data_IF_943197235380
#
_entry.id   IF_943197235380
#
_cell.length_a   1.000
_cell.length_b   1.000
_cell.length_c   1.000
_cell.angle_alpha   90.00
_cell.angle_beta   90.00
_cell.angle_gamma   90.00
#
_symmetry.space_group_name_H-M   'P 1'
#
loop_
_entity.id
_entity.type
_entity.pdbx_description
1 polymer ?
#
# COMPACT_ATOMS: atom_id res chain seq x y z
N UNK A 1 -5.83 -19.71 -21.04
CA UNK A 1 -6.78 -18.85 -22.08
C UNK A 1 -6.11 -17.79 -22.64
N UNK A 2 -6.60 -16.71 -23.48
CA UNK A 2 -5.62 -15.65 -24.18
C UNK A 2 -5.91 -14.81 -22.77
N UNK A 3 -5.72 -13.34 -22.61
CA UNK A 3 -5.36 -12.57 -21.71
C UNK A 3 -7.15 -11.99 -22.36
N UNK A 4 -7.31 -11.73 -23.14
CA UNK A 4 -8.38 -11.50 -23.80
C UNK A 4 -9.45 -11.91 -23.52
N UNK A 5 -9.02 -13.02 -23.72
CA UNK A 5 -10.62 -14.66 -23.07
C UNK A 5 -10.75 -13.75 -21.73
N UNK A 6 -9.97 -14.07 -20.52
CA UNK A 6 -9.80 -13.63 -19.18
C UNK A 6 -10.54 -12.70 -18.97
N UNK A 7 -10.03 -11.48 -19.83
CA UNK A 7 -11.17 -10.08 -19.47
C UNK A 7 -12.71 -9.98 -20.21
N UNK A 8 -12.81 -10.72 -20.97
CA UNK A 8 -13.77 -10.73 -21.49
C UNK A 8 -15.07 -11.80 -20.38
N UNK A 9 -14.47 -12.45 -19.82
CA UNK A 9 -15.03 -13.35 -18.63
C UNK A 9 -15.67 -11.97 -17.98
N UNK A 10 -14.37 -11.72 -17.11
CA UNK A 10 -14.42 -10.52 -16.26
C UNK A 10 -15.41 -9.45 -16.41
N UNK A 11 -15.54 -8.92 -17.54
CA UNK A 11 -16.96 -7.96 -18.63
C UNK A 11 -18.09 -8.65 -17.85
N UNK A 12 -18.42 -10.00 -18.25
CA UNK A 12 -19.32 -10.76 -18.14
C UNK A 12 -20.03 -10.62 -16.84
N UNK A 13 -18.90 -11.24 -16.12
CA UNK A 13 -18.90 -11.02 -14.37
C UNK A 13 -19.47 -9.62 -13.83
N UNK A 14 -19.04 -8.42 -14.12
CA UNK A 14 -18.96 -7.41 -13.85
C UNK A 14 -20.63 -7.11 -13.05
N UNK A 15 -22.07 -7.50 -13.69
CA UNK A 15 -23.47 -7.20 -13.52
C UNK A 15 -23.10 -7.58 -11.76
N UNK A 16 -23.29 -8.98 -11.79
CA UNK A 16 -23.18 -9.66 -10.93
C UNK A 16 -22.56 -9.60 -9.55
N UNK A 17 -21.79 -9.33 -9.67
CA UNK A 17 -20.44 -8.77 -8.59
C UNK A 17 -21.21 -7.49 -8.17
N UNK A 18 -21.05 -6.35 -9.11
CA UNK A 18 -21.34 -4.75 -9.07
C UNK A 18 -22.75 -4.90 -7.98
N UNK A 19 -23.89 -5.72 -8.33
CA UNK A 19 -25.83 -5.79 -7.54
C UNK A 19 -25.62 -6.76 -6.83
N UNK A 20 -24.26 -7.30 -6.25
CA UNK A 20 -24.47 -8.27 -4.90
C UNK A 20 -24.85 -7.31 -3.90
N UNK A 21 -25.32 -7.50 -2.30
CA UNK A 21 -25.58 -7.09 -1.73
C UNK A 21 -25.32 -7.38 -0.64
N UNK A 22 -24.80 -6.36 0.32
CA UNK A 22 -23.88 -6.61 1.85
C UNK A 22 -23.40 -8.39 2.03
N UNK A 23 -24.54 -8.39 2.37
CA UNK A 23 -24.83 -9.94 3.01
C UNK A 23 -24.25 -10.90 2.33
N UNK A 24 -24.23 -11.16 0.75
CA UNK A 24 -23.49 -11.76 -0.47
C UNK A 24 -22.74 -11.96 -0.52
N UNK A 25 -21.89 -10.27 -0.62
CA UNK A 25 -20.59 -10.43 -0.33
C UNK A 25 -20.16 -10.84 0.84
N UNK A 26 -20.40 -10.16 2.36
CA UNK A 26 -20.07 -10.97 3.07
C UNK A 26 -19.72 -12.87 3.21
N UNK A 27 -21.01 -13.19 2.63
CA UNK A 27 -20.91 -14.83 2.87
C UNK A 27 -19.92 -15.08 1.74
N UNK A 28 -19.56 -14.49 0.77
CA UNK A 28 -18.40 -14.52 0.00
C UNK A 28 -17.32 -14.59 0.33
N UNK A 29 -17.28 -13.54 1.07
CA UNK A 29 -15.35 -13.36 1.86
C UNK A 29 -15.29 -14.72 3.23
N UNK A 30 -16.42 -15.10 4.10
CA UNK A 30 -16.25 -16.17 4.97
C UNK A 30 -16.07 -17.56 3.78
N UNK A 31 -16.80 -17.49 2.91
CA UNK A 31 -16.29 -18.83 2.29
C UNK A 31 -15.52 -18.91 1.47
N UNK A 32 -14.90 -17.56 0.74
CA UNK A 32 -13.44 -17.50 0.77
C UNK A 32 -11.96 -17.83 1.76
N UNK A 33 -12.29 -17.28 2.55
CA UNK A 33 -11.88 -17.30 3.84
C UNK A 33 -11.29 -18.91 4.37
N UNK A 34 -12.59 -19.45 4.21
CA UNK A 34 -12.86 -21.00 4.50
C UNK A 34 -11.96 -21.86 3.82
N UNK A 35 -12.60 -21.34 2.28
CA UNK A 35 -11.94 -22.34 1.51
C UNK A 35 -10.14 -21.85 1.07
N UNK A 36 -9.32 -21.00 1.02
CA UNK A 36 -7.87 -20.70 1.75
C UNK A 36 -7.57 -21.70 2.45
N UNK A 37 -8.05 -21.81 4.08
CA UNK A 37 -7.64 -22.85 4.78
C UNK A 37 -8.01 -24.10 4.44
N UNK A 38 -9.09 -24.51 3.77
CA UNK A 38 -9.54 -25.98 3.41
C UNK A 38 -7.93 -26.57 2.10
N UNK A 39 -7.49 -25.62 1.89
CA UNK A 39 -6.48 -25.65 0.50
C UNK A 39 -5.02 -25.07 0.87
N UNK A 40 -5.14 -25.35 1.80
CA UNK A 40 -3.69 -24.79 2.67
C UNK A 40 -2.49 -25.52 1.99
N UNK A 41 -2.28 -26.90 1.70
CA UNK A 41 -1.60 -27.87 1.61
C UNK A 41 -1.54 -28.00 0.29
N UNK A 42 -2.39 -27.82 -0.63
CA UNK A 42 -2.31 -27.54 -1.64
C UNK A 42 -1.37 -25.81 -2.18
N UNK A 43 -1.55 -24.87 -1.58
CA UNK A 43 -1.37 -23.36 -1.79
C UNK A 43 -0.14 -23.84 -1.22
N UNK A 44 0.54 -24.23 -0.10
CA UNK A 44 2.38 -24.77 0.19
C UNK A 44 2.90 -25.44 -0.83
N UNK A 45 2.12 -26.47 -1.33
CA UNK A 45 2.97 -27.19 -2.36
C UNK A 45 3.14 -26.48 -3.46
N UNK A 46 2.16 -25.70 -4.18
CA UNK A 46 2.46 -24.91 -5.23
C UNK A 46 3.51 -23.49 -4.89
N UNK A 47 3.75 -23.25 -3.54
CA UNK A 47 4.38 -22.47 -2.94
C UNK A 47 5.93 -22.73 -3.06
N UNK A 48 6.09 -23.25 -2.65
CA UNK A 48 6.94 -24.73 -2.20
C UNK A 48 8.27 -25.18 -3.76
N UNK A 49 7.59 -25.09 -4.88
CA UNK A 49 7.73 -24.90 -6.18
C UNK A 49 8.04 -23.71 -6.84
N UNK A 50 7.31 -22.53 -6.23
CA UNK A 50 7.81 -21.19 -6.78
C UNK A 50 9.01 -20.56 -6.14
N UNK A 51 9.14 -20.85 -4.64
CA UNK A 51 10.59 -20.71 -3.74
C UNK A 51 11.59 -21.20 -4.23
N UNK A 52 11.49 -22.37 -4.89
CA UNK A 52 12.56 -23.60 -5.86
C UNK A 52 13.05 -22.87 -6.56
N UNK A 53 12.16 -22.59 -7.62
CA UNK A 53 12.46 -22.06 -8.82
C UNK A 53 13.12 -20.24 -8.72
N UNK A 54 12.90 -20.09 -7.79
CA UNK A 54 13.11 -18.69 -7.53
C UNK A 54 14.70 -18.22 -7.05
N UNK A 55 14.85 -19.71 -6.15
CA UNK A 55 16.40 -19.32 -5.60
C UNK A 55 17.63 -19.34 -6.47
N UNK A 56 18.56 -18.33 -6.25
CA UNK A 56 19.37 -17.40 -6.98
C UNK A 56 19.20 -16.99 -8.11
N UNK A 57 17.91 -16.80 -8.43
CA UNK A 57 17.45 -15.50 -9.56
C UNK A 57 17.06 -14.35 -8.67
N UNK A 58 16.35 -14.69 -7.74
CA UNK A 58 16.22 -13.32 -6.91
C UNK A 58 16.83 -13.01 -5.60
N UNK A 59 16.54 -12.27 -5.42
CA UNK A 59 17.40 -11.73 -3.63
C UNK A 59 16.72 -12.33 -2.75
N UNK A 60 17.35 -12.92 -1.27
CA UNK A 60 17.06 -13.10 -0.27
C UNK A 60 15.39 -12.69 0.46
N UNK A 61 15.53 -11.62 0.26
CA UNK A 61 14.69 -10.70 0.95
C UNK A 61 13.29 -10.83 0.11
N UNK A 62 13.39 -11.16 -1.49
CA UNK A 62 12.80 -11.45 -2.33
C UNK A 62 11.68 -12.77 -1.83
N UNK A 63 12.66 -13.44 -1.87
CA UNK A 63 12.54 -14.97 -1.58
C UNK A 63 11.37 -15.44 -0.02
N UNK A 64 11.73 -14.02 1.20
CA UNK A 64 11.09 -14.29 1.84
C UNK A 64 9.69 -13.82 1.83
N UNK A 65 9.67 -12.50 1.06
CA UNK A 65 8.27 -12.17 0.41
C UNK A 65 7.35 -13.14 -0.17
N UNK A 66 8.22 -13.60 -1.26
CA UNK A 66 7.20 -15.02 -1.72
C UNK A 66 6.69 -15.82 -1.04
N UNK A 67 7.75 -16.45 -0.01
CA UNK A 67 7.46 -17.86 0.57
C UNK A 67 6.64 -17.69 2.12
N UNK A 68 5.54 -18.70 1.42
CA UNK A 68 4.18 -18.51 2.49
C UNK A 68 4.36 -19.71 3.77
N UNK A 69 3.87 -20.09 4.48
CA UNK A 69 3.55 -21.01 5.74
C UNK A 69 2.20 -20.58 6.35
N UNK A 70 1.89 -21.87 6.78
CA UNK A 70 0.68 -22.36 7.31
C UNK A 70 -0.09 -20.72 8.02
N UNK A 71 1.12 -20.00 9.12
CA UNK A 71 0.47 -19.21 9.70
C UNK A 71 0.30 -17.61 8.64
N UNK A 72 1.00 -18.09 7.77
CA UNK A 72 0.80 -16.52 6.72
C UNK A 72 -0.09 -16.60 5.98
N UNK A 73 -0.76 -17.87 5.72
CA UNK A 73 -2.47 -18.48 5.22
C UNK A 73 -3.18 -17.94 6.13
N UNK A 74 -3.23 -18.98 7.52
CA UNK A 74 -4.10 -17.88 8.58
C UNK A 74 -4.53 -16.60 8.56
N UNK A 75 -3.10 -15.79 8.21
CA UNK A 75 -3.23 -14.37 8.18
C UNK A 75 -4.10 -13.96 7.37
N UNK A 76 -3.81 -14.44 5.97
CA UNK A 76 -4.68 -14.40 4.68
C UNK A 76 -6.00 -14.21 4.88
N UNK A 77 -6.26 -15.67 5.34
CA UNK A 77 -7.92 -16.04 6.02
C UNK A 77 -8.59 -14.62 6.78
N UNK A 78 -7.53 -14.74 7.94
CA UNK A 78 -8.26 -13.43 8.49
C UNK A 78 -8.21 -11.98 8.16
N UNK A 79 -7.52 -11.27 7.61
CA UNK A 79 -7.79 -10.46 6.79
C UNK A 79 -9.09 -10.31 6.05
N UNK A 80 -9.13 -11.33 5.27
CA UNK A 80 -10.22 -11.35 4.54
C UNK A 80 -11.84 -11.48 5.21
N UNK A 81 -11.75 -12.20 6.74
CA UNK A 81 -12.95 -11.94 7.28
C UNK A 81 -12.75 -10.35 8.20
N UNK A 82 -11.79 -10.05 8.32
CA UNK A 82 -11.84 -8.44 8.96
C UNK A 82 -12.48 -7.54 8.15
N UNK A 83 -12.52 -7.79 6.61
CA UNK A 83 -13.39 -7.21 6.08
C UNK A 83 -14.90 -7.48 5.95
N UNK A 84 -15.29 -8.61 6.23
CA UNK A 84 -16.66 -9.08 6.70
C UNK A 84 -17.25 -7.49 7.87
N UNK A 85 -16.81 -7.30 8.69
CA UNK A 85 -16.87 -6.28 10.14
C UNK A 85 -17.28 -4.64 9.33
N UNK A 86 -16.42 -4.45 8.27
CA UNK A 86 -16.27 -3.20 7.66
C UNK A 86 -17.43 -2.63 7.05
N UNK A 87 -17.81 -1.69 6.55
CA UNK A 87 -19.06 -0.80 6.11
C UNK A 87 -18.83 -1.10 4.85
N UNK A 88 -20.03 -1.54 3.70
CA UNK A 88 -19.86 -1.69 2.28
C UNK A 88 -19.90 -0.19 1.67
N UNK A 89 -18.99 0.24 1.47
CA UNK A 89 -19.18 1.46 0.41
C UNK A 89 -19.60 1.86 -0.30
N UNK A 90 -20.30 0.20 -1.30
CA UNK A 90 -20.98 0.40 -2.53
C UNK A 90 -22.63 0.72 -2.15
N UNK A 91 -23.24 2.09 -2.86
CA UNK A 91 -24.46 2.34 -2.34
C UNK A 91 -24.84 3.47 -1.43
N UNK A 92 -23.75 3.71 -0.50
CA UNK A 92 -23.48 4.84 0.54
C UNK A 92 -24.02 6.24 0.02
N UNK A 93 -25.11 7.01 0.59
CA UNK A 93 -24.87 8.31 -0.12
C UNK A 93 -24.04 8.95 0.45
N UNK A 94 -23.26 9.95 -0.40
CA UNK A 94 -22.12 11.02 0.07
C UNK A 94 -22.10 11.93 0.72
N UNK A 95 -23.57 12.60 -0.18
CA UNK A 95 -24.23 13.91 -0.24
C UNK A 95 -25.88 13.68 -0.91
N UNK A 96 -26.17 14.46 -0.34
CA UNK A 96 -27.73 14.41 -0.86
C UNK A 96 -27.89 16.46 -1.40
N UNK A 97 -28.60 16.71 -2.14
CA UNK A 97 -28.93 18.19 -2.32
C UNK A 97 -30.63 18.53 -2.65
N UNK A 98 -31.21 19.08 -2.39
CA UNK A 98 -32.41 19.16 -2.56
C UNK A 98 -32.41 20.24 -2.83
N UNK A 99 -33.26 20.83 -4.37
CA UNK A 99 -33.36 22.12 -5.04
C UNK A 99 -34.79 22.81 -5.17
N UNK A 100 -34.93 24.26 -5.48
CA UNK A 100 -35.63 25.02 -5.24
C UNK A 100 -37.25 24.65 -6.08
N UNK A 101 -36.69 23.49 -7.19
CA UNK A 101 -37.77 23.58 -7.92
C UNK A 101 -38.08 21.87 -7.50
N UNK A 102 -37.88 21.36 -5.94
CA UNK A 102 -38.20 20.28 -5.97
C UNK A 102 -37.23 18.51 -6.30
N UNK A 103 -36.21 18.94 -7.63
CA UNK A 103 -35.33 17.80 -7.69
C UNK A 103 -34.23 17.75 -6.34
N UNK A 104 -34.61 16.49 -5.75
CA UNK A 104 -33.45 15.85 -5.03
C UNK A 104 -32.25 15.11 -5.81
N UNK A 105 -31.10 15.82 -5.46
CA UNK A 105 -29.90 14.78 -6.47
C UNK A 105 -28.59 13.99 -4.83
N UNK A 106 -28.68 13.04 -5.08
CA UNK A 106 -27.86 12.08 -4.24
C UNK A 106 -26.11 11.87 -4.99
N UNK A 107 -25.72 11.89 -4.41
CA UNK A 107 -23.92 11.64 -4.82
C UNK A 107 -24.16 10.30 -4.34
N UNK A 108 -24.03 9.01 -4.83
CA UNK A 108 -23.89 7.72 -4.29
C UNK A 108 -22.62 7.15 -4.43
N UNK A 109 -21.86 5.93 -3.74
CA UNK A 109 -21.03 5.66 -4.00
C UNK A 109 -21.04 4.15 -5.17
N UNK A 110 -20.61 3.95 -5.78
CA UNK A 110 -20.37 2.67 -6.74
C UNK A 110 -19.04 2.25 -6.95
N UNK A 111 -19.28 1.00 -7.55
CA UNK A 111 -17.84 0.37 -7.73
C UNK A 111 -17.52 0.84 -9.04
N UNK A 112 -15.75 0.67 -8.45
CA UNK A 112 -15.36 1.44 -10.29
C UNK A 112 -15.41 0.38 -11.01
N UNK A 113 -15.37 -1.15 -11.55
CA UNK A 113 -15.96 -2.10 -12.45
C UNK A 113 -15.70 -3.50 -12.20
N UNK A 114 -13.84 -3.62 -13.22
CA UNK A 114 -13.02 -3.76 -13.54
C UNK A 114 -11.82 -3.66 -12.66
N UNK A 115 -11.29 -4.48 -11.81
CA UNK A 115 -10.15 -3.92 -11.54
C UNK A 115 -8.86 -4.89 -11.48
N UNK A 116 -8.23 -4.49 -12.37
CA UNK A 116 -7.10 -4.98 -12.45
C UNK A 116 -5.61 -4.78 -11.60
N UNK A 117 -4.92 -5.44 -11.22
CA UNK A 117 -3.61 -5.75 -10.29
C UNK A 117 -2.49 -6.47 -10.89
N UNK A 118 -1.29 -5.47 -11.08
CA UNK A 118 -0.17 -6.38 -11.92
C UNK A 118 1.01 -6.16 -10.21
N UNK A 119 1.32 -7.18 -9.99
CA UNK A 119 1.68 -7.53 -8.91
C UNK A 119 3.50 -8.49 -8.70
N UNK A 120 4.36 -8.33 -8.01
CA UNK A 120 5.44 -9.00 -7.80
C UNK A 120 5.40 -9.70 -6.35
N UNK A 121 6.15 -10.98 -6.78
CA UNK A 121 6.85 -11.92 -5.50
C UNK A 121 5.90 -11.60 -3.98
N UNK A 122 4.67 -11.36 -3.99
CA UNK A 122 3.61 -11.45 -2.73
C UNK A 122 2.30 -11.98 -3.15
N UNK A 123 2.37 -13.27 -2.81
CA UNK A 123 1.44 -14.21 -2.88
C UNK A 123 -0.22 -14.04 -1.80
N UNK A 124 0.49 -13.10 -0.86
CA UNK A 124 -0.77 -12.17 0.02
C UNK A 124 -1.65 -11.07 -1.06
N UNK A 125 -1.01 -11.08 -1.67
CA UNK A 125 -1.62 -9.30 -2.14
C UNK A 125 -3.07 -10.17 -3.12
N UNK A 126 -3.08 -11.21 -3.80
CA UNK A 126 -4.00 -12.31 -4.09
C UNK A 126 -5.05 -12.25 -3.75
N UNK A 127 -5.19 -13.22 -2.21
CA UNK A 127 -5.92 -12.84 -1.53
C UNK A 127 -6.76 -11.30 -0.81
N UNK A 128 -5.73 -10.37 -0.78
CA UNK A 128 -5.55 -8.84 -0.06
C UNK A 128 -6.51 -8.44 -1.37
N UNK A 129 -6.41 -8.63 -2.61
CA UNK A 129 -6.84 -7.34 -3.41
C UNK A 129 -8.36 -8.44 -4.19
N UNK A 130 -8.29 -9.45 -3.95
CA UNK A 130 -9.50 -10.42 -4.16
C UNK A 130 -10.63 -9.73 -3.39
N UNK A 131 -10.32 -10.33 -1.77
CA UNK A 131 -11.24 -9.90 -0.85
C UNK A 131 -11.75 -8.07 -0.85
N UNK A 132 -10.66 -7.10 -1.02
CA UNK A 132 -11.20 -6.14 -1.49
C UNK A 132 -11.85 -5.70 -2.77
N UNK A 133 -11.79 -5.57 -3.56
CA UNK A 133 -12.36 -5.65 -4.50
C UNK A 133 -13.78 -6.15 -4.54
N UNK A 134 -14.02 -7.59 -4.15
CA UNK A 134 -15.57 -8.60 -4.10
C UNK A 134 -16.37 -7.78 -2.83
N UNK A 135 -15.58 -7.17 -1.94
CA UNK A 135 -16.50 -6.35 -0.31
C UNK A 135 -16.46 -5.26 -1.00
N UNK A 136 -16.23 -4.26 -2.21
CA UNK A 136 -16.34 -3.05 -2.59
C UNK A 136 -17.33 -3.39 -4.19
N UNK A 137 -17.54 -4.54 -4.38
CA UNK A 137 -18.30 -4.35 -5.48
C UNK A 137 -17.81 -4.75 -7.01
N UNK A 138 -16.42 -5.10 -7.15
CA UNK A 138 -15.62 -5.09 -8.18
C UNK A 138 -15.11 -6.31 -8.66
N UNK A 139 -14.98 -6.40 -9.66
CA UNK A 139 -14.32 -7.91 -10.52
C UNK A 139 -12.68 -7.30 -10.17
N UNK A 140 -12.40 -8.70 -9.87
CA UNK A 140 -10.76 -8.86 -10.12
C UNK A 140 -10.13 -9.61 -10.79
N UNK A 141 -9.05 -8.86 -11.46
CA UNK A 141 -8.09 -9.33 -12.32
C UNK A 141 -6.88 -8.92 -12.10
N UNK A 142 -5.99 -10.02 -11.51
CA UNK A 142 -4.72 -10.50 -10.95
C UNK A 142 -3.78 -10.67 -11.95
N UNK A 143 -2.71 -10.07 -12.09
CA UNK A 143 -1.45 -10.61 -12.83
C UNK A 143 -0.36 -10.53 -11.62
N UNK A 144 -0.10 -11.67 -11.62
CA UNK A 144 1.32 -11.93 -10.53
C UNK A 144 2.50 -11.55 -11.40
N UNK A 145 3.94 -11.91 -10.66
CA UNK A 145 5.22 -12.14 -11.63
C UNK A 145 5.41 -13.53 -11.55
N UNK A 146 6.24 -14.08 -12.98
CA UNK A 146 6.41 -15.37 -13.32
C UNK A 146 6.98 -16.18 -11.41
N UNK A 147 7.83 -15.52 -10.95
CA UNK A 147 8.00 -16.51 -9.58
C UNK A 147 6.88 -16.83 -8.86
N UNK A 148 5.82 -16.42 -8.71
CA UNK A 148 4.68 -16.47 -7.47
C UNK A 148 3.60 -16.79 -8.62
N UNK A 149 3.70 -17.78 -9.93
CA UNK A 149 2.21 -17.64 -10.51
C UNK A 149 1.83 -18.92 -10.09
N UNK A 150 2.07 -20.14 -9.55
CA UNK A 150 1.70 -21.08 -9.60
C UNK A 150 1.07 -20.91 -7.65
N UNK A 151 1.45 -20.12 -7.32
CA UNK A 151 1.03 -19.77 -5.41
C UNK A 151 -0.13 -19.39 -5.55
N UNK A 152 -0.17 -17.89 -6.56
CA UNK A 152 -1.34 -17.33 -7.21
C UNK A 152 -2.62 -17.79 -7.38
N UNK A 153 -2.14 -18.80 -8.62
CA UNK A 153 -3.27 -19.80 -9.47
C UNK A 153 -3.94 -20.61 -7.81
N UNK A 154 -2.96 -21.46 -7.23
CA UNK A 154 -3.78 -21.88 -5.84
C UNK A 154 -4.28 -21.55 -5.27
N UNK A 155 -4.36 -20.08 -4.96
CA UNK A 155 -4.47 -19.05 -4.11
C UNK A 155 -6.06 -18.34 -4.83
N UNK A 156 -5.83 -18.53 -6.16
CA UNK A 156 -6.93 -17.98 -6.85
C UNK A 156 -8.01 -19.01 -7.31
N UNK A 157 -7.67 -20.24 -6.86
CA UNK A 157 -8.68 -21.61 -7.52
C UNK A 157 -9.65 -21.61 -6.04
N UNK A 158 -8.90 -21.69 -5.00
CA UNK A 158 -9.80 -21.60 -3.52
C UNK A 158 -10.55 -20.58 -3.24
N UNK A 159 -10.45 -19.20 -3.47
CA UNK A 159 -10.58 -18.30 -3.40
C UNK A 159 -12.00 -18.26 -4.33
N UNK A 160 -11.85 -18.84 -5.86
CA UNK A 160 -13.43 -18.98 -6.39
C UNK A 160 -14.63 -20.09 -6.02
N UNK A 161 -13.77 -20.90 -5.53
CA UNK A 161 -14.55 -21.79 -4.90
C UNK A 161 -15.70 -21.69 -3.77
N UNK A 162 -15.32 -20.23 -2.84
CA UNK A 162 -15.84 -19.37 -2.25
C UNK A 162 -16.78 -18.85 -2.20
N UNK A 163 -16.36 -18.03 -3.49
CA UNK A 163 -17.24 -16.99 -4.84
C UNK A 163 -18.47 -18.04 -5.12
N UNK A 164 -18.26 -19.16 -5.69
CA UNK A 164 -19.70 -20.32 -6.26
C UNK A 164 -20.39 -20.33 -5.25
N UNK A 165 -19.38 -21.10 -4.20
CA UNK A 165 -20.24 -21.26 -2.85
C UNK A 165 -21.43 -20.20 -2.18
N UNK A 166 -21.48 -19.01 -2.60
CA UNK A 166 -22.10 -18.04 -2.09
C UNK A 166 -22.96 -17.67 -3.20
N UNK A 167 -22.56 -18.30 -4.39
CA UNK A 167 -24.38 -18.04 -5.91
C UNK A 167 -23.29 -16.74 -6.31
N UNK A 168 -21.67 -16.37 -6.25
CA UNK A 168 -21.24 -15.68 -7.08
C UNK A 168 -20.63 -16.49 -8.07
N UNK A 169 -20.66 -15.60 -9.20
CA UNK A 169 -19.49 -15.99 -10.45
C UNK A 169 -18.06 -16.13 -9.52
N UNK A 170 -17.48 -16.83 -9.89
CA UNK A 170 -15.91 -17.70 -10.06
C UNK A 170 -15.06 -16.34 -10.76
N UNK A 171 -15.52 -16.24 -12.18
CA UNK A 171 -15.25 -15.04 -13.31
C UNK A 171 -14.95 -13.62 -12.39
N UNK A 172 -15.66 -13.33 -11.45
CA UNK A 172 -15.71 -11.98 -10.70
C UNK A 172 -13.87 -12.16 -10.24
N UNK A 173 -13.18 -13.06 -9.63
CA UNK A 173 -11.86 -13.31 -9.53
C UNK A 173 -11.27 -14.15 -10.55
N UNK A 174 -10.21 -13.66 -11.25
CA UNK A 174 -9.50 -13.77 -12.77
C UNK A 174 -7.71 -13.89 -12.41
N UNK A 175 -7.16 -14.30 -12.78
CA UNK A 175 -5.79 -14.65 -12.95
C UNK A 175 -5.23 -15.15 -14.38
N UNK A 176 -4.35 -13.77 -14.75
CA UNK A 176 -3.60 -13.96 -16.03
C UNK A 176 -2.80 -15.21 -16.21
N UNK A 177 -2.80 -15.93 -17.13
CA UNK A 177 -2.31 -17.10 -17.35
C UNK A 177 -0.76 -16.90 -17.84
N UNK A 178 -0.73 -15.92 -18.88
CA UNK A 178 0.58 -15.62 -19.63
C UNK A 178 1.11 -14.91 -18.45
N UNK A 179 2.62 -15.06 -17.95
CA UNK A 179 3.22 -14.47 -17.07
C UNK A 179 4.11 -13.71 -18.05
N UNK A 180 4.25 -13.62 -19.06
CA UNK A 180 5.45 -12.84 -20.09
C UNK A 180 5.43 -11.16 -19.78
N UNK A 181 6.36 -10.63 -20.40
CA UNK A 181 5.89 -8.90 -20.54
C UNK A 181 4.77 -8.25 -20.87
N UNK A 182 4.70 -8.94 -22.10
CA UNK A 182 3.49 -8.82 -23.16
C UNK A 182 2.00 -8.74 -22.36
N UNK A 183 1.80 -9.98 -21.63
CA UNK A 183 0.21 -9.56 -20.86
C UNK A 183 0.28 -8.58 -19.90
N UNK A 184 1.39 -7.82 -19.56
CA UNK A 184 1.15 -6.70 -18.31
C UNK A 184 0.85 -5.29 -19.55
N UNK A 185 1.73 -5.72 -20.49
CA UNK A 185 1.33 -3.99 -21.64
C UNK A 185 -0.13 -4.43 -22.00
N UNK A 186 -0.54 -5.87 -22.36
CA UNK A 186 -2.22 -6.05 -22.76
C UNK A 186 -2.99 -5.26 -21.54
N UNK A 187 -2.55 -5.60 -20.67
CA UNK A 187 -3.37 -5.41 -19.41
C UNK A 187 -3.45 -3.83 -18.91
N UNK A 188 -2.44 -2.92 -19.31
CA UNK A 188 -2.10 -2.03 -19.37
C UNK A 188 -3.11 -1.30 -20.41
N UNK A 189 -3.40 -1.60 -21.77
CA UNK A 189 -3.55 -1.03 -22.67
C UNK A 189 -5.27 -1.78 -22.97
N UNK A 190 -5.76 -2.37 -21.90
CA UNK A 190 -7.23 -3.09 -21.99
C UNK A 190 -8.16 -2.41 -21.50
N UNK A 191 -8.61 -0.78 -22.38
CA UNK A 191 -9.55 -0.12 -22.87
C UNK A 191 -10.72 -0.77 -22.94
N UNK A 192 -11.68 -0.17 -21.77
CA UNK A 192 -13.25 -1.09 -22.65
C UNK A 192 -13.25 -2.52 -21.72
N UNK A 193 -12.75 -3.18 -21.33
CA UNK A 193 -12.25 -4.10 -19.83
C UNK A 193 -11.92 -3.98 -18.98
N UNK A 194 -10.84 -2.73 -18.29
CA UNK A 194 -10.76 -2.45 -17.42
C UNK A 194 -10.99 -1.33 -16.84
N UNK A 195 -11.28 -0.86 -15.67
CA UNK A 195 -11.74 0.56 -15.52
C UNK A 195 -10.57 1.51 -15.01
N UNK A 196 -10.00 0.33 -14.23
CA UNK A 196 -8.61 0.89 -12.98
C UNK A 196 -7.57 -0.22 -13.27
N UNK A 197 -5.92 0.28 -12.94
CA UNK A 197 -4.89 -0.37 -13.08
C UNK A 197 -4.51 -0.07 -11.66
N UNK A 198 -4.06 -0.80 -11.03
CA UNK A 198 -3.00 -1.03 -9.68
C UNK A 198 -1.91 -1.58 -9.64
N UNK A 199 -0.71 -0.76 -9.76
CA UNK A 199 1.02 -1.86 -9.81
C UNK A 199 0.79 -1.44 -8.48
N UNK A 200 1.96 -2.72 -8.44
CA UNK A 200 1.85 -3.45 -6.82
C UNK A 200 3.59 -4.01 -7.11
N UNK A 201 4.63 -3.22 -6.72
CA UNK A 201 5.96 -3.89 -7.30
C UNK A 201 7.41 -2.57 -6.64
N UNK A 202 8.02 -3.06 -7.98
CA UNK A 202 9.70 -2.29 -7.46
C UNK A 202 9.30 -0.97 -8.20
N UNK A 203 10.20 -0.07 -8.26
CA UNK A 203 9.92 1.42 -9.07
C UNK A 203 9.82 1.07 -10.44
N UNK A 204 10.72 0.46 -11.47
CA UNK A 204 10.61 -0.40 -12.40
C UNK A 204 9.20 -0.84 -12.99
N UNK A 205 8.62 -1.48 -12.26
CA UNK A 205 6.61 -1.70 -12.39
C UNK A 205 5.92 -0.88 -12.66
N UNK A 206 6.18 0.12 -11.52
CA UNK A 206 5.39 1.20 -11.43
C UNK A 206 5.49 2.18 -12.64
N UNK A 207 6.80 2.67 -12.81
CA UNK A 207 7.15 3.16 -13.65
C UNK A 207 6.21 2.63 -14.92
N UNK A 208 5.89 1.77 -15.21
CA UNK A 208 6.34 1.36 -16.72
C UNK A 208 4.91 0.89 -16.87
N UNK A 209 3.77 1.16 -15.76
CA UNK A 209 2.92 1.11 -15.79
C UNK A 209 2.17 2.96 -15.81
N UNK A 210 2.79 3.88 -15.16
CA UNK A 210 2.46 5.17 -15.10
C UNK A 210 2.78 5.95 -16.50
N UNK A 211 3.64 5.48 -17.54
CA UNK A 211 3.91 5.88 -18.99
C UNK A 211 3.41 5.30 -20.07
N UNK A 212 3.06 3.92 -19.66
CA UNK A 212 2.17 2.92 -20.61
C UNK A 212 0.84 2.51 -20.79
N UNK A 213 0.29 2.66 -19.41
CA UNK A 213 -1.01 2.70 -19.03
C UNK A 213 -2.00 3.73 -20.21
N UNK A 214 -2.78 3.30 -20.88
CA UNK A 214 -3.68 3.69 -21.27
C UNK A 214 -5.58 3.45 -20.53
N UNK A 215 -5.66 2.72 -19.84
CA UNK A 215 -6.48 2.48 -18.76
C UNK A 215 -6.04 3.14 -17.55
N UNK A 216 -6.93 3.94 -16.74
CA UNK A 216 -6.88 5.07 -15.53
C UNK A 216 -5.85 4.29 -14.21
N UNK A 217 -5.07 4.25 -14.03
CA UNK A 217 -3.98 4.07 -13.22
C UNK A 217 -3.54 4.64 -11.96
N UNK A 218 -3.82 3.81 -10.63
CA UNK A 218 -3.10 4.60 -9.54
C UNK A 218 -1.72 4.41 -9.08
N UNK A 219 -0.89 5.27 -9.07
CA UNK A 219 0.12 4.75 -8.49
C UNK A 219 0.65 4.68 -7.42
N UNK A 220 0.88 3.47 -6.76
CA UNK A 220 1.62 2.94 -5.54
C UNK A 220 2.95 3.44 -5.08
N UNK A 221 3.52 4.41 -4.58
CA UNK A 221 4.54 5.10 -4.24
C UNK A 221 5.75 4.67 -3.67
N UNK A 222 6.74 4.38 -3.94
CA UNK A 222 8.43 4.50 -3.58
C UNK A 222 8.34 5.10 -2.20
N UNK A 223 9.05 5.07 -0.94
CA UNK A 223 8.87 5.67 0.82
C UNK A 223 10.14 6.47 0.65
N UNK A 224 10.48 7.64 0.25
CA UNK A 224 11.51 7.76 1.04
C UNK A 224 10.63 9.27 2.28
N UNK A 225 10.58 8.34 3.83
CA UNK A 225 9.60 9.02 4.44
C UNK A 225 11.10 9.81 5.75
N UNK A 226 10.61 10.73 5.80
CA UNK A 226 11.40 12.06 7.03
C UNK A 226 10.70 11.87 8.35
N UNK A 227 11.79 12.11 9.17
CA UNK A 227 11.48 12.16 10.21
C UNK A 227 12.26 13.33 10.95
N UNK A 228 11.87 14.56 11.45
CA UNK A 228 12.33 15.64 11.52
C UNK A 228 12.17 15.75 13.40
N UNK A 229 13.42 15.87 13.90
CA UNK A 229 13.63 16.22 15.18
C UNK A 229 13.25 17.78 15.62
N UNK A 230 12.37 18.00 15.98
CA UNK A 230 12.48 19.90 16.20
C UNK A 230 13.15 19.83 17.52
N UNK A 231 13.61 21.45 17.85
CA UNK A 231 14.26 22.00 19.35
C UNK A 231 14.05 21.47 20.64
N UNK A 232 12.39 21.61 20.52
CA UNK A 232 11.84 20.70 21.62
C UNK A 232 11.72 19.76 21.63
N UNK A 233 12.03 18.60 20.64
CA UNK A 233 11.56 17.65 20.85
C UNK A 233 12.24 17.14 22.76
N UNK A 234 11.01 15.93 22.38
CA UNK A 234 11.38 14.64 23.41
C UNK A 234 12.78 13.78 23.17
N UNK A 235 13.76 13.31 23.92
CA UNK A 235 14.92 12.67 22.95
C UNK A 235 14.32 11.36 23.00
N UNK A 236 14.09 10.89 24.38
CA UNK A 236 13.08 9.40 24.75
C UNK A 236 12.37 9.04 23.83
N UNK A 237 11.48 9.80 23.62
CA UNK A 237 10.27 9.56 22.43
C UNK A 237 10.90 9.53 20.92
N UNK A 238 11.92 10.76 20.89
CA UNK A 238 12.67 10.34 19.40
C UNK A 238 13.25 9.52 18.98
N UNK A 239 14.42 8.75 19.89
CA UNK A 239 15.10 7.66 20.09
C UNK A 239 14.10 6.38 19.69
N UNK A 240 13.04 6.52 20.97
CA UNK A 240 11.99 5.28 20.03
C UNK A 240 11.06 5.27 18.90
N UNK A 241 10.90 6.40 18.44
CA UNK A 241 10.23 6.51 17.28
C UNK A 241 11.03 6.20 15.98
N UNK A 242 12.33 6.63 15.89
CA UNK A 242 12.96 6.59 14.86
C UNK A 242 13.55 5.12 14.76
N UNK A 243 14.08 4.76 15.90
CA UNK A 243 14.31 3.09 16.24
C UNK A 243 13.09 2.35 15.34
N UNK A 244 12.06 2.53 15.62
CA UNK A 244 10.74 1.44 15.15
C UNK A 244 10.68 2.12 13.70
N UNK A 245 10.78 3.30 13.37
CA UNK A 245 10.33 3.59 11.79
C UNK A 245 11.55 3.59 11.06
N UNK A 246 12.68 2.95 11.51
CA UNK A 246 13.89 2.20 10.47
C UNK A 246 14.12 0.65 10.63
N UNK A 247 13.91 0.37 12.00
CA UNK A 247 14.53 -1.02 12.34
C UNK A 247 13.15 -2.37 12.11
N UNK A 248 12.41 -1.12 12.67
CA UNK A 248 10.87 -2.75 12.50
C UNK A 248 10.44 -3.86 11.44
N UNK A 249 10.73 -3.09 10.47
CA UNK A 249 11.00 -3.85 8.85
C UNK A 249 11.59 -2.81 7.67
N UNK A 250 12.95 -2.52 7.49
CA UNK A 250 13.53 -1.32 7.08
C UNK A 250 13.03 -1.67 5.04
N UNK A 251 12.46 -2.66 5.05
CA UNK A 251 12.48 -3.20 3.31
C UNK A 251 10.88 -2.22 3.46
N UNK A 252 9.96 -1.72 3.67
CA UNK A 252 8.89 -1.30 2.86
C UNK A 252 8.82 -0.04 3.12
N UNK A 253 8.02 0.91 2.67
CA UNK A 253 7.76 1.98 1.44
C UNK A 253 7.36 2.81 3.23
N UNK A 254 7.01 2.83 4.11
CA UNK A 254 6.54 3.65 5.69
C UNK A 254 7.60 3.34 6.75
N UNK A 255 9.49 2.88 5.81
CA UNK A 255 10.22 2.92 6.80
C UNK A 255 11.08 4.35 6.35
N UNK A 256 11.46 4.53 7.66
CA UNK A 256 12.09 6.29 7.51
C UNK A 256 13.55 5.97 6.96
N UNK A 257 13.74 6.67 5.79
CA UNK A 257 14.74 7.03 5.18
C UNK A 257 15.78 7.95 5.42
N UNK A 258 15.13 9.24 5.76
CA UNK A 258 15.85 10.53 5.69
C UNK A 258 15.90 10.44 7.43
N UNK A 259 16.44 11.37 7.95
CA UNK A 259 16.28 11.81 9.75
C UNK A 259 16.72 13.44 9.37
N UNK A 260 15.93 14.40 9.63
CA UNK A 260 16.20 15.92 9.61
C UNK A 260 16.62 15.59 11.91
N UNK A 261 17.66 16.94 11.51
CA UNK A 261 17.84 17.31 13.10
C UNK A 261 18.04 18.65 13.13
N UNK A 262 17.09 19.24 14.30
CA UNK A 262 17.45 20.87 14.66
C UNK A 262 18.71 20.87 15.20
N UNK A 263 19.16 22.20 14.62
CA UNK A 263 20.28 22.65 14.95
C UNK A 263 20.83 22.51 16.41
N UNK A 264 20.01 22.89 17.61
CA UNK A 264 19.82 23.72 18.62
C UNK A 264 20.21 22.25 19.50
N UNK A 265 19.53 21.09 19.06
CA UNK A 265 19.56 19.74 19.50
C UNK A 265 20.26 18.80 19.11
N UNK A 266 21.35 18.78 18.18
CA UNK A 266 22.46 18.45 17.34
C UNK A 266 23.31 17.57 18.05
N UNK A 267 24.04 18.31 18.59
CA UNK A 267 24.99 17.87 19.93
C UNK A 267 24.94 17.20 21.03
N UNK A 268 23.81 17.47 21.20
CA UNK A 268 22.98 16.11 22.51
C UNK A 268 22.55 15.18 22.02
N UNK A 269 21.65 15.01 20.89
CA UNK A 269 20.66 14.26 20.32
C UNK A 269 21.57 13.34 19.05
N UNK A 270 22.47 13.79 18.80
CA UNK A 270 23.34 12.67 17.94
C UNK A 270 23.54 11.46 18.09
N UNK A 271 24.82 11.58 19.49
CA UNK A 271 25.32 10.55 20.04
C UNK A 271 24.49 10.08 20.49
N UNK A 272 23.76 10.20 21.13
CA UNK A 272 22.30 9.18 21.70
C UNK A 272 21.54 8.44 20.62
N UNK A 273 21.70 8.62 19.21
CA UNK A 273 21.04 7.96 18.43
C UNK A 273 21.67 7.32 17.84
N UNK A 274 23.49 7.62 17.37
CA UNK A 274 24.26 6.54 17.20
C UNK A 274 24.35 5.70 18.10
N UNK A 275 24.62 5.79 19.39
CA UNK A 275 24.56 4.71 20.51
C UNK A 275 23.37 4.25 20.06
N UNK A 276 22.18 4.00 19.92
CA UNK A 276 20.65 3.37 19.87
C UNK A 276 21.02 2.95 18.67
N UNK A 277 20.86 3.35 17.26
CA UNK A 277 20.86 2.50 16.36
C UNK A 277 22.00 1.83 15.95
N UNK A 278 23.55 2.45 16.25
CA UNK A 278 24.89 1.15 15.98
C UNK A 278 24.95 0.13 17.50
N UNK A 279 25.54 0.95 18.17
CA UNK A 279 26.11 0.63 19.34
C UNK A 279 25.49 -0.48 20.36
N UNK A 280 24.10 -0.19 20.60
CA UNK A 280 23.05 -1.17 21.67
C UNK A 280 22.64 -2.48 20.84
N UNK A 281 22.64 -1.70 19.37
CA UNK A 281 22.35 -3.17 18.14
C UNK A 281 23.34 -3.91 17.98
N UNK A 282 24.78 -3.58 17.83
CA UNK A 282 25.63 -4.82 17.58
C UNK A 282 26.16 -5.56 19.17
N UNK A 283 25.57 -4.80 20.07
CA UNK A 283 25.82 -5.39 21.27
C UNK A 283 24.73 -6.85 21.50
N UNK A 284 23.43 -6.56 20.93
CA UNK A 284 22.54 -6.82 21.32
C UNK A 284 22.29 -8.54 20.17
N UNK A 285 23.69 -8.16 18.59
CA UNK A 285 23.40 -8.81 17.55
C UNK A 285 22.79 -8.31 16.89
N UNK A 286 21.71 -7.54 16.21
CA UNK A 286 20.94 -7.15 15.60
C UNK A 286 22.06 -6.41 14.64
N UNK A 287 21.64 -6.32 13.50
CA UNK A 287 21.79 -5.63 12.15
C UNK A 287 22.08 -3.97 12.71
N UNK A 288 23.12 -3.11 12.70
CA UNK A 288 23.26 -1.81 13.05
C UNK A 288 23.04 -1.45 12.17
N UNK A 289 22.26 -0.03 12.20
CA UNK A 289 21.79 1.03 11.11
C UNK A 289 23.23 1.47 10.71
N UNK A 290 23.33 1.83 9.35
CA UNK A 290 24.64 2.48 8.21
C UNK A 290 24.38 3.87 8.62
N UNK A 291 24.35 4.69 8.78
CA UNK A 291 24.64 6.27 9.10
C UNK A 291 24.98 7.11 8.20
N UNK A 292 24.23 7.62 7.16
CA UNK A 292 24.54 8.28 5.97
C UNK A 292 24.81 9.79 6.22
N UNK A 293 26.00 10.55 6.56
CA UNK A 293 25.47 11.69 7.31
C UNK A 293 26.21 12.69 6.43
N UNK A 294 25.29 13.98 6.52
CA UNK A 294 25.73 15.54 5.88
C UNK A 294 27.21 15.76 6.36
N UNK A 295 27.56 16.90 5.69
CA UNK A 295 28.96 17.38 6.59
C UNK A 295 28.73 17.67 8.16
N UNK A 296 28.22 18.81 8.03
CA UNK A 296 27.30 18.59 9.71
C UNK A 296 27.60 17.97 10.57
N UNK A 297 26.59 16.61 10.43
CA UNK A 297 26.47 15.40 11.15
C UNK A 297 27.96 15.10 11.16
N UNK A 298 28.49 14.90 10.54
CA UNK A 298 29.99 14.22 10.63
C UNK A 298 30.63 14.76 11.49
N UNK A 299 30.69 15.80 11.65
CA UNK A 299 31.40 16.80 12.76
C UNK A 299 31.39 16.22 14.24
N UNK A 300 30.06 15.37 14.31
CA UNK A 300 29.31 15.41 15.60
C UNK A 300 29.87 13.71 15.78
N UNK A 301 29.19 12.90 15.41
CA UNK A 301 29.29 11.52 14.87
C UNK A 301 29.97 10.86 14.23
N UNK A 302 30.44 9.58 14.21
CA UNK A 302 30.62 8.69 13.27
C UNK A 302 30.04 8.18 12.12
N UNK A 303 30.24 8.12 10.99
CA UNK A 303 29.58 7.46 9.98
C UNK A 303 29.68 7.10 8.77
N UNK A 304 29.49 7.22 7.70
CA UNK A 304 29.75 7.23 6.35
C UNK A 304 29.12 8.52 5.65
N UNK A 305 30.17 9.32 4.73
CA UNK A 305 29.78 10.81 4.49
C UNK A 305 28.15 10.62 3.50
N UNK A 306 27.18 10.93 3.49
CA UNK A 306 26.46 11.02 2.51
C UNK A 306 26.52 11.56 0.99
N UNK A 307 26.52 10.70 -0.02
CA UNK A 307 26.40 11.06 -1.43
C UNK A 307 25.19 11.79 -1.95
N UNK A 308 25.63 11.99 -3.03
CA UNK A 308 25.00 12.90 -3.57
C UNK A 308 22.96 12.67 -3.49
N UNK A 309 22.69 11.08 -3.71
CA UNK A 309 21.74 11.17 -4.47
C UNK A 309 20.68 10.49 -2.99
N UNK A 310 21.80 10.36 -1.70
CA UNK A 310 21.38 9.27 -0.61
C UNK A 310 19.65 9.94 0.18
N UNK A 311 19.67 11.51 -0.05
CA UNK A 311 18.17 11.96 0.67
C UNK A 311 17.30 11.72 -0.62
N UNK A 312 17.71 11.39 -1.76
CA UNK A 312 16.98 10.90 -2.77
C UNK A 312 16.78 8.98 -3.08
N UNK A 313 16.80 8.41 -2.06
CA UNK A 313 17.16 7.50 -2.24
C UNK A 313 16.10 6.53 -1.11
N UNK A 314 15.69 5.56 -1.75
CA UNK A 314 14.67 4.56 -0.89
C UNK A 314 15.36 3.17 -0.34
N UNK A 315 16.33 3.32 0.27
CA UNK A 315 17.50 2.13 0.96
C UNK A 315 16.86 0.74 0.99
N UNK A 316 15.29 0.48 1.88
CA UNK A 316 14.84 -0.61 1.46
C UNK A 316 15.97 -1.77 2.96
N UNK A 317 16.81 -0.88 3.26
CA UNK A 317 17.69 -1.45 4.17
C UNK A 317 17.68 -0.85 5.39
N UNK A 318 18.96 -1.46 6.43
CA UNK A 318 19.53 -0.77 7.55
C UNK A 318 20.33 0.76 7.04
N UNK A 319 19.53 1.76 6.55
CA UNK A 319 20.55 2.71 5.97
C UNK A 319 19.68 3.63 6.44
N UNK A 320 20.18 5.21 6.66
CA UNK A 320 19.62 6.33 7.05
C UNK A 320 20.47 7.10 7.10
N UNK A 321 19.65 8.22 5.82
CA UNK A 321 20.38 9.48 5.83
C UNK A 321 19.94 10.53 6.70
N UNK A 322 21.03 11.08 7.22
CA UNK A 322 20.80 11.80 8.13
C UNK A 322 21.10 13.44 7.91
N UNK A 323 20.45 14.29 8.20
CA UNK A 323 20.64 15.95 7.83
C UNK A 323 20.60 16.53 9.17
N UNK A 324 21.53 17.74 9.30
CA UNK A 324 20.71 18.88 10.36
C UNK A 324 20.42 20.31 9.32
N UNK A 325 19.53 20.51 10.00
CA UNK A 325 18.50 21.98 9.70
C UNK A 325 18.63 22.74 11.10
N UNK A 326 18.19 24.07 10.24
CA UNK A 326 18.20 25.24 11.36
C UNK A 326 16.87 25.68 11.69
N UNK A 327 16.19 25.48 10.56
CA UNK A 327 14.89 25.62 11.76
C UNK A 327 13.44 24.38 11.17
N UNK A 328 12.46 24.41 11.54
CA UNK A 328 11.50 23.51 10.79
C UNK A 328 10.89 24.06 9.35
N UNK A 329 11.20 25.12 8.82
CA UNK A 329 11.06 25.91 7.31
C UNK A 329 11.93 25.20 6.13
N UNK A 330 13.22 25.11 7.46
CA UNK A 330 14.19 24.57 6.34
C UNK A 330 14.11 22.51 6.05
N UNK A 331 13.46 22.08 7.49
CA UNK A 331 12.77 20.57 7.44
C UNK A 331 11.60 20.84 6.28
N UNK A 332 10.93 21.58 5.95
CA UNK A 332 9.65 21.53 5.20
C UNK A 332 10.42 21.64 3.99
N UNK A 333 11.06 22.64 3.54
CA UNK A 333 11.80 22.80 2.21
C UNK A 333 12.51 21.61 1.98
N UNK A 334 13.32 20.52 2.66
CA UNK A 334 13.91 19.78 2.21
C UNK A 334 13.12 18.31 2.16
N UNK A 335 12.04 18.16 2.85
CA UNK A 335 10.85 17.27 2.39
C UNK A 335 10.33 17.54 0.95
N UNK A 336 10.26 19.12 0.99
CA UNK A 336 9.37 19.23 -0.39
C UNK A 336 10.23 18.88 -1.90
N UNK A 337 11.42 18.80 -1.32
CA UNK A 337 12.63 18.65 -2.55
C UNK A 337 12.62 17.24 -2.66
N UNK A 338 13.03 16.37 -1.50
CA UNK A 338 13.68 14.85 -1.31
C UNK A 338 12.46 14.04 -1.50
N UNK A 339 11.69 14.31 -0.19
CA UNK A 339 10.20 13.05 -0.15
C UNK A 339 9.25 12.97 -1.43
N UNK A 340 9.16 11.69 -1.49
CA UNK A 340 8.06 10.93 -2.88
C UNK A 340 6.70 10.97 -1.93
N UNK A 341 6.57 12.04 -1.24
CA UNK A 341 4.94 12.40 -0.56
C UNK A 341 4.65 11.31 -0.41
N UNK A 342 5.00 10.35 1.14
CA UNK A 342 4.31 9.17 1.32
C UNK A 342 4.33 9.43 2.62
N UNK A 343 5.18 9.85 3.54
CA UNK A 343 4.87 9.46 4.79
C UNK A 343 6.00 10.22 5.70
N UNK A 344 5.66 11.31 6.60
CA UNK A 344 6.57 12.32 7.39
C UNK A 344 6.18 12.21 8.72
N UNK A 345 7.25 12.73 9.63
CA UNK A 345 7.13 12.33 10.92
C UNK A 345 7.76 14.21 11.48
N UNK A 346 6.86 14.88 12.46
CA UNK A 346 7.33 15.60 13.26
C UNK A 346 7.79 15.06 14.68
N UNK A 347 8.89 14.90 15.37
CA UNK A 347 8.78 15.24 16.81
C UNK A 347 9.35 16.40 17.50
N UNK A 348 8.28 16.77 18.26
CA UNK A 348 7.91 17.87 18.81
C UNK A 348 6.85 18.30 20.27
N UNK A 349 7.29 19.12 20.82
CA UNK A 349 6.58 19.53 22.20
C UNK A 349 6.06 20.51 22.18
N UNK A 350 6.03 21.41 21.03
CA UNK A 350 6.15 23.19 20.43
C UNK A 350 4.66 22.48 19.54
N UNK A 351 3.30 23.24 20.22
CA UNK A 351 2.39 23.24 19.20
C UNK A 351 2.48 24.15 17.61
N UNK A 352 3.06 24.96 18.06
CA UNK A 352 3.31 25.76 16.61
C UNK A 352 4.54 25.04 15.42
N UNK A 353 5.00 24.30 15.99
CA UNK A 353 6.39 23.50 15.16
C UNK A 353 4.98 22.60 14.45
N UNK A 354 4.43 21.90 15.23
CA UNK A 354 3.55 20.84 14.86
C UNK A 354 2.33 21.45 13.95
N UNK A 355 1.86 22.73 14.29
CA UNK A 355 0.78 22.74 13.34
C UNK A 355 1.41 23.61 11.64
N UNK A 356 2.48 24.16 11.98
CA UNK A 356 3.58 24.41 10.96
C UNK A 356 3.98 23.47 9.42
N UNK A 357 4.21 22.45 10.60
CA UNK A 357 4.92 21.07 10.10
C UNK A 357 3.29 20.60 9.22
N UNK A 358 2.62 20.07 9.86
CA UNK A 358 1.70 19.68 9.55
C UNK A 358 0.35 20.31 8.19
N UNK A 359 0.78 21.71 8.33
CA UNK A 359 -0.21 22.33 7.20
C UNK A 359 0.80 22.62 6.12
N UNK A 360 2.08 22.53 6.20
CA UNK A 360 3.04 22.47 4.94
C UNK A 360 3.64 21.44 4.23
N UNK A 361 3.70 20.59 5.04
CA UNK A 361 4.18 19.36 4.59
C UNK A 361 2.43 18.58 3.60
N UNK A 362 3.12 18.48 2.60
CA UNK A 362 2.33 17.66 1.31
C UNK A 362 2.29 16.04 0.89
N UNK A 363 2.48 15.71 2.43
CA UNK A 363 3.03 13.66 2.07
C UNK A 363 1.17 13.34 2.03
N UNK A 364 1.24 11.99 1.89
CA UNK A 364 -0.41 11.12 1.98
C UNK A 364 -0.47 10.81 3.76
N UNK A 365 0.24 10.48 4.38
CA UNK A 365 0.66 10.67 5.85
C UNK A 365 1.13 11.56 6.68
N UNK A 366 1.26 12.24 7.55
CA UNK A 366 1.67 13.37 8.00
C UNK A 366 1.48 13.09 9.74
N UNK A 367 2.43 12.67 10.39
CA UNK A 367 2.47 12.45 11.49
C UNK A 367 3.07 13.39 13.40
N UNK A 368 2.31 14.03 14.21
CA UNK A 368 3.07 14.16 15.07
C UNK A 368 3.28 13.37 16.71
N UNK A 369 4.55 13.38 16.57
CA UNK A 369 4.89 12.33 17.60
C UNK A 369 4.51 11.16 17.62
N UNK A 370 4.79 10.66 16.32
CA UNK A 370 4.07 9.12 15.88
C UNK A 370 5.17 8.73 15.22
N UNK A 371 5.34 6.85 15.17
CA UNK A 371 6.69 6.20 13.68
C UNK A 371 5.66 6.43 12.65
N UNK A 372 6.58 6.52 11.52
CA UNK A 372 5.55 7.15 10.02
C UNK A 372 5.08 5.20 9.86
N UNK A 373 5.66 3.93 10.62
CA UNK A 373 5.46 2.64 10.22
C UNK A 373 3.73 2.43 10.29
N UNK A 374 2.99 3.47 11.33
CA UNK A 374 1.44 3.54 11.09
C UNK A 374 0.65 3.42 10.19
N UNK A 375 1.78 4.00 8.84
CA UNK A 375 0.96 4.36 7.26
C UNK A 375 0.50 2.71 7.28
N UNK A 376 -0.33 2.25 7.33
CA UNK A 376 -0.84 0.37 7.21
C UNK A 376 -2.50 0.62 7.05
N UNK A 377 -2.70 0.09 6.65
CA UNK A 377 -3.98 -0.71 6.76
C UNK A 377 -4.77 -1.11 7.64
N UNK A 378 -3.87 -2.41 8.45
CA UNK A 378 -4.56 -2.60 9.30
C UNK A 378 -4.26 -1.81 10.78
N UNK A 379 -3.53 -0.66 10.50
CA UNK A 379 -3.58 0.51 11.79
C UNK A 379 -3.94 1.59 11.39
N UNK A 380 -5.05 1.87 10.11
CA UNK A 380 -5.78 2.77 9.77
C UNK A 380 -7.20 2.22 10.00
N UNK A 381 -7.44 0.94 10.15
CA UNK A 381 -8.51 0.19 10.51
C UNK A 381 -8.97 -0.15 9.17
N UNK A 382 -8.52 -0.46 8.36
CA UNK A 382 -9.14 -0.64 6.45
C UNK A 382 -9.10 -2.62 6.62
N UNK A 383 -8.79 -3.40 7.35
CA UNK A 383 -8.56 -4.31 6.90
C UNK A 383 -7.25 -4.68 6.38
N UNK A 384 -7.81 -5.42 5.25
CA UNK A 384 -6.50 -5.02 4.25
C UNK A 384 -6.35 -3.77 3.47
N UNK A 385 -5.22 -3.34 3.10
CA UNK A 385 -5.18 -2.46 1.89
C UNK A 385 -4.78 -3.48 0.05
N UNK A 386 -5.24 -2.40 -0.62
CA UNK A 386 -4.89 -2.65 -2.33
C UNK A 386 -3.25 -1.99 -2.20
N UNK A 387 -2.62 -1.05 -1.42
CA UNK A 387 -1.54 -0.09 -1.14
C UNK A 387 -1.31 0.91 -0.78
N UNK A 388 -0.58 1.67 -0.74
CA UNK A 388 -0.64 3.30 -0.29
C UNK A 388 0.33 3.72 -1.46
N UNK A 389 -1.08 5.69 -1.81
CA UNK A 389 -0.78 5.88 -3.10
C UNK A 389 -0.35 7.08 -2.86
N UNK A 390 0.24 7.63 -3.68
CA UNK A 390 1.08 9.00 -3.23
C UNK A 390 0.56 10.17 -4.25
N UNK A 391 0.13 9.98 -4.81
CA UNK A 391 -0.60 10.60 -5.72
C UNK A 391 -2.27 11.63 -5.17
N UNK A 392 -2.21 12.75 -5.87
CA UNK A 392 -3.22 13.26 -5.55
C UNK A 392 -4.65 13.26 -6.16
N UNK A 393 -4.44 12.57 -7.18
CA UNK A 393 -5.70 12.13 -8.07
C UNK A 393 -6.32 10.60 -7.60
N UNK A 394 -7.78 11.08 -6.73
CA UNK A 394 -8.53 10.08 -6.48
C UNK A 394 -8.22 9.20 -5.46
N UNK A 395 -7.39 8.54 -5.23
CA UNK A 395 -6.81 7.68 -3.56
C UNK A 395 -5.20 8.16 -3.49
N UNK A 396 -5.39 8.49 -2.25
CA UNK A 396 -3.83 9.08 -1.43
C UNK A 396 -3.63 8.86 -0.03
N UNK A 397 -3.21 7.60 -0.35
CA UNK A 397 -2.33 6.88 1.39
C UNK A 397 -2.65 5.90 1.50
N UNK A 398 -3.20 4.52 1.97
CA UNK A 398 -3.12 3.61 2.38
C UNK A 398 -4.80 3.31 1.68
N UNK A 399 -4.90 2.20 0.33
CA UNK A 399 -6.10 2.17 -0.03
C UNK A 399 -6.93 1.40 0.46
N UNK A 400 -8.23 1.48 0.78
CA UNK A 400 -9.10 0.18 1.41
C UNK A 400 -10.20 0.27 0.45
N UNK A 401 -11.43 -0.14 1.18
CA UNK A 401 -12.62 -0.17 0.13
C UNK A 401 -13.29 1.04 -0.33
N UNK A 402 -13.17 2.06 0.36
CA UNK A 402 -13.46 3.31 -0.30
C UNK A 402 -13.02 3.85 -1.44
N UNK A 403 -11.76 3.50 -1.45
CA UNK A 403 -10.83 3.77 -2.91
C UNK A 403 -11.18 2.97 -4.02
N UNK A 404 -11.77 1.88 -3.75
CA UNK A 404 -12.25 1.09 -4.72
C UNK A 404 -13.44 1.39 -5.35
N UNK A 405 -14.24 2.71 -4.80
CA UNK A 405 -15.09 3.47 -5.76
C UNK A 405 -14.82 4.43 -5.99
N UNK A 406 -16.09 4.72 -6.94
CA UNK A 406 -16.55 5.95 -7.49
C UNK A 406 -18.28 6.51 -7.11
N UNK A 407 -18.01 7.28 -7.49
CA UNK A 407 -19.74 7.84 -7.33
C UNK A 407 -20.64 8.36 -8.80
N UNK A 408 -21.84 8.22 -8.54
CA UNK A 408 -22.85 8.60 -9.63
C UNK A 408 -23.78 9.33 -9.01
N UNK A 409 -24.73 10.28 -9.77
CA UNK A 409 -25.65 10.83 -9.02
C UNK A 409 -26.89 10.48 -9.43
N UNK A 410 -27.85 10.18 -8.86
CA UNK A 410 -29.06 9.76 -8.69
C UNK A 410 -30.06 11.06 -8.37
N UNK A 411 -31.15 11.68 -9.71
CA UNK A 411 -31.63 12.71 -9.67
C UNK A 411 -33.19 11.92 -9.62
N UNK A 412 -33.99 12.31 -8.80
CA UNK A 412 -35.16 12.50 -8.48
C UNK A 412 -36.02 13.52 -8.41
N UNK A 413 -37.46 13.46 -9.39
CA UNK A 413 -38.08 14.70 -9.74
C UNK A 413 -39.56 13.74 -10.09
N UNK A 414 -40.38 14.89 -10.22
CA UNK A 414 -42.09 14.70 -10.52
C UNK A 414 -41.75 15.62 -11.93
N UNK A 415 -41.38 15.44 -13.27
CA UNK A 415 -41.57 15.98 -14.43
C UNK A 415 -40.61 17.49 -14.46
N UNK A 416 -40.17 17.90 -13.32
CA UNK A 416 -39.23 19.28 -13.53
C UNK A 416 -38.69 19.26 -14.61
N UNK A 417 -38.67 20.34 -15.86
CA UNK A 417 -37.89 20.99 -16.58
C UNK A 417 -36.84 21.74 -16.57
N UNK A 418 -36.02 22.18 -17.04
CA UNK A 418 -35.16 23.08 -17.23
C UNK A 418 -35.23 24.69 -18.29
#
# INVERSE_FOLDING_TARGET
>A
MTTKEILTQAVTAKNAINSADTETKNKALANMADALLAHTDAILEANKQDVEAARGKISDVMIDRLMLDAGRIEGMAKGIRELIDLDDPAGKVLRTVERPNGIVIEKTAVPMGVIAIIYESRPNVTSDAAALCIKSGNVCVLRSGKEAWKSANAVVTALKEGMVKSNLPGEGIQLIEDTSRESSVELMKAVGYVDLLIPRGGPGLIRSCVENAKVPCIQTGTGICHVYVDESADFEKALQIIENAKTSRPSVCNAEEVLLVHSAVAEKFLPLLQKKLVEERKEKGEIPVELRLCDRVAKIISGTLAGADDFDTEFLDYILAVKIVDSVEEAVEHISKHSTGHSEAIITESKEAADYFTMRVDSAAVYVNVSTRFTDGGEFGLGCEMGISTQKLHARGPMGLEELCTYKYIIRGEGQIR
#
